data_IF_566338571661
#
_entry.id   IF_566338571661
#
_cell.length_a   1.000
_cell.length_b   1.000
_cell.length_c   1.000
_cell.angle_alpha   90.00
_cell.angle_beta   90.00
_cell.angle_gamma   90.00
#
_symmetry.space_group_name_H-M   'P 1'
#
loop_
_entity.id
_entity.type
_entity.pdbx_description
1 polymer ?
#
# COMPACT_ATOMS: atom_id res chain seq x y z
N UNK A 1 -110.70 -0.01 -11.92
CA UNK A 1 -110.49 1.42 -12.50
C UNK A 1 -109.12 1.74 -11.96
N UNK A 2 -108.24 1.76 -13.66
CA UNK A 2 -107.52 2.47 -13.82
C UNK A 2 -106.72 4.12 -13.53
N UNK A 3 -105.20 3.84 -12.98
CA UNK A 3 -104.30 5.20 -13.04
C UNK A 3 -104.71 5.64 -14.36
N UNK A 4 -104.70 7.17 -14.33
CA UNK A 4 -103.06 8.03 -14.64
C UNK A 4 -102.68 9.32 -13.77
N UNK A 5 -101.63 9.80 -13.58
CA UNK A 5 -100.29 10.06 -14.34
C UNK A 5 -100.71 11.39 -14.39
N UNK A 6 -99.73 12.48 -14.32
CA UNK A 6 -98.94 13.04 -15.18
C UNK A 6 -97.58 14.01 -14.35
N UNK A 7 -96.62 14.21 -15.27
CA UNK A 7 -95.16 14.59 -14.86
C UNK A 7 -94.81 15.54 -15.75
N UNK A 8 -93.90 16.69 -15.44
CA UNK A 8 -93.26 17.31 -16.43
C UNK A 8 -92.26 18.90 -15.47
N UNK A 9 -91.21 19.26 -16.06
CA UNK A 9 -90.00 19.08 -16.30
C UNK A 9 -88.87 19.89 -15.60
N UNK A 10 -87.85 19.51 -15.31
CA UNK A 10 -86.46 19.60 -15.87
C UNK A 10 -85.65 21.31 -14.71
N UNK A 11 -84.80 21.26 -14.25
CA UNK A 11 -83.20 21.76 -14.82
C UNK A 11 -82.82 22.46 -13.39
N UNK A 12 -81.31 22.19 -13.31
CA UNK A 12 -80.54 22.94 -12.53
C UNK A 12 -79.22 21.90 -12.33
N UNK A 13 -78.46 21.89 -13.18
CA UNK A 13 -77.33 21.02 -12.97
C UNK A 13 -76.12 21.76 -11.61
N UNK A 14 -75.05 20.83 -10.96
CA UNK A 14 -73.60 21.27 -10.67
C UNK A 14 -72.68 20.64 -11.19
N UNK A 15 -72.21 21.47 -12.34
CA UNK A 15 -71.09 20.89 -12.98
C UNK A 15 -69.71 20.79 -12.08
N UNK A 16 -68.68 19.94 -11.60
CA UNK A 16 -67.91 20.20 -10.81
C UNK A 16 -66.66 19.93 -11.82
N UNK A 17 -65.70 20.80 -12.08
CA UNK A 17 -64.39 20.84 -13.11
C UNK A 17 -63.67 20.14 -12.33
N UNK A 18 -62.69 19.22 -13.49
CA UNK A 18 -62.09 18.08 -13.16
C UNK A 18 -60.56 18.73 -12.62
N UNK A 19 -60.39 17.99 -11.60
CA UNK A 19 -58.80 18.22 -10.69
C UNK A 19 -57.44 17.58 -12.05
N UNK A 20 -56.65 18.57 -12.09
CA UNK A 20 -55.53 18.43 -12.73
C UNK A 20 -54.23 17.78 -12.41
N UNK A 21 -54.73 16.79 -11.10
CA UNK A 21 -53.67 15.72 -10.87
C UNK A 21 -53.94 14.53 -11.14
N UNK A 22 -53.26 13.19 -11.76
CA UNK A 22 -53.58 11.81 -11.79
C UNK A 22 -53.69 11.21 -10.56
N UNK A 23 -54.65 10.73 -10.45
CA UNK A 23 -55.31 9.63 -9.17
C UNK A 23 -54.19 8.74 -8.57
N UNK A 24 -53.77 8.47 -7.61
CA UNK A 24 -52.97 7.87 -6.98
C UNK A 24 -52.75 6.30 -7.87
N UNK A 25 -53.71 5.70 -8.66
CA UNK A 25 -53.93 4.49 -8.97
C UNK A 25 -53.07 4.38 -10.18
N UNK A 26 -52.64 5.47 -11.17
CA UNK A 26 -52.08 5.66 -12.35
C UNK A 26 -50.67 5.67 -11.82
N UNK A 27 -49.91 5.41 -10.76
CA UNK A 27 -48.42 5.35 -10.73
C UNK A 27 -48.01 3.82 -11.56
N UNK A 28 -46.94 4.05 -11.69
CA UNK A 28 -46.48 2.88 -12.91
C UNK A 28 -45.87 1.82 -11.53
N UNK A 29 -45.57 0.32 -11.44
CA UNK A 29 -45.00 -0.05 -10.49
C UNK A 29 -43.90 -0.10 -10.48
N UNK A 30 -43.38 0.50 -9.40
CA UNK A 30 -41.93 0.81 -8.89
C UNK A 30 -40.84 -0.51 -9.12
N UNK A 31 -40.44 0.33 -10.09
CA UNK A 31 -38.83 -0.64 -10.68
C UNK A 31 -38.20 -1.12 -9.23
N UNK A 32 -38.29 -2.62 -9.44
CA UNK A 32 -37.45 -3.29 -7.91
C UNK A 32 -35.84 -2.16 -7.95
N UNK A 33 -35.53 -1.82 -6.80
CA UNK A 33 -34.82 -1.07 -6.39
C UNK A 33 -33.56 -2.45 -5.95
N UNK A 34 -32.63 -2.15 -6.91
CA UNK A 34 -31.75 -3.49 -6.94
C UNK A 34 -30.91 -3.55 -5.82
N UNK A 35 -31.79 -3.74 -4.57
CA UNK A 35 -30.86 -3.69 -3.26
C UNK A 35 -29.68 -4.43 -3.66
N UNK A 36 -28.50 -3.62 -3.06
CA UNK A 36 -27.46 -4.03 -2.88
C UNK A 36 -27.11 -5.34 -1.62
N UNK A 37 -26.60 -6.41 -2.00
CA UNK A 37 -27.58 -7.68 -1.66
C UNK A 37 -26.76 -7.24 -0.03
N UNK A 38 -27.52 -7.59 1.38
CA UNK A 38 -27.13 -7.29 2.54
C UNK A 38 -26.24 -7.79 2.78
N UNK A 39 -25.40 -8.73 2.58
CA UNK A 39 -23.78 -9.37 2.78
C UNK A 39 -22.59 -7.52 2.26
N UNK A 40 -22.93 -7.29 1.48
CA UNK A 40 -22.04 -6.24 1.00
C UNK A 40 -21.82 -5.13 2.16
N UNK A 41 -23.54 -4.55 2.52
CA UNK A 41 -23.35 -3.57 3.50
C UNK A 41 -22.44 -3.34 4.87
N UNK A 42 -22.89 -5.49 5.09
CA UNK A 42 -22.53 -5.94 6.60
C UNK A 42 -21.01 -5.22 6.71
N UNK A 43 -20.26 -5.94 5.48
CA UNK A 43 -19.04 -6.22 5.71
C UNK A 43 -17.98 -5.08 5.61
N UNK A 44 -18.77 -3.64 5.15
CA UNK A 44 -18.33 -2.66 4.68
C UNK A 44 -18.61 -0.89 6.34
N UNK A 45 -19.35 -1.86 7.11
CA UNK A 45 -19.61 -1.03 8.24
C UNK A 45 -19.17 -1.13 9.79
N UNK A 46 -18.26 -2.32 9.67
CA UNK A 46 -17.80 -2.57 11.01
C UNK A 46 -16.54 -2.23 11.18
N UNK A 47 -15.84 -2.33 12.50
CA UNK A 47 -14.57 -1.64 12.50
C UNK A 47 -13.59 -3.22 12.98
N UNK A 48 -14.15 -4.49 12.58
CA UNK A 48 -13.68 -5.28 12.86
C UNK A 48 -14.01 -6.45 11.81
N UNK A 49 -13.11 -7.17 11.00
CA UNK A 49 -12.97 -8.56 10.06
C UNK A 49 -14.41 -9.33 10.61
N UNK A 50 -13.98 -9.78 12.29
CA UNK A 50 -14.84 -10.75 13.33
C UNK A 50 -16.09 -10.00 13.42
N UNK A 51 -16.62 -9.03 13.19
CA UNK A 51 -17.93 -9.06 13.22
C UNK A 51 -18.49 -9.05 12.06
N UNK A 52 -17.26 -9.26 10.84
CA UNK A 52 -18.45 -9.37 9.63
C UNK A 52 -19.04 -10.99 9.74
N UNK A 53 -18.03 -11.54 10.15
CA UNK A 53 -18.24 -13.17 10.57
C UNK A 53 -19.12 -13.52 10.84
N UNK A 54 -18.91 -12.69 12.25
CA UNK A 54 -20.25 -12.77 13.09
C UNK A 54 -21.39 -12.37 12.78
N UNK A 55 -21.73 -11.70 11.76
CA UNK A 55 -22.95 -11.27 11.76
C UNK A 55 -23.95 -12.32 9.92
N UNK A 56 -22.37 -12.95 9.54
CA UNK A 56 -22.71 -13.73 8.26
C UNK A 56 -23.50 -15.02 9.22
N UNK A 57 -22.85 -15.66 10.58
CA UNK A 57 -23.22 -16.74 11.11
C UNK A 57 -25.03 -16.50 11.73
N UNK A 58 -25.19 -15.28 11.70
CA UNK A 58 -26.25 -14.48 12.87
C UNK A 58 -27.50 -14.57 11.88
N UNK A 59 -26.82 -13.81 10.53
CA UNK A 59 -27.76 -13.22 9.59
C UNK A 59 -29.41 -14.18 9.01
N UNK A 60 -29.26 -15.38 9.42
CA UNK A 60 -30.60 -16.37 8.75
C UNK A 60 -31.22 -16.96 10.16
N UNK A 61 -32.26 -16.34 11.47
CA UNK A 61 -32.79 -17.49 11.87
C UNK A 61 -33.18 -18.81 10.85
N UNK A 62 -33.26 -19.74 11.56
CA UNK A 62 -34.08 -20.43 10.46
C UNK A 62 -33.50 -21.29 9.38
N UNK A 63 -32.13 -20.37 8.67
CA UNK A 63 -31.46 -21.07 7.76
C UNK A 63 -30.89 -22.38 7.81
N UNK A 64 -31.05 -23.54 7.04
CA UNK A 64 -30.97 -24.54 6.80
C UNK A 64 -28.61 -24.96 7.13
N UNK A 65 -28.36 -25.70 7.71
CA UNK A 65 -26.44 -26.15 8.10
C UNK A 65 -25.86 -25.60 6.59
N UNK A 66 -26.26 -26.06 5.56
CA UNK A 66 -25.81 -25.76 4.46
C UNK A 66 -25.82 -24.58 3.67
N UNK A 67 -26.84 -23.73 4.10
CA UNK A 67 -26.32 -22.48 3.74
C UNK A 67 -26.05 -21.45 4.98
N UNK A 68 -26.09 -22.08 6.02
CA UNK A 68 -24.97 -21.08 6.52
C UNK A 68 -23.49 -21.79 6.26
N UNK A 69 -23.06 -22.68 5.39
CA UNK A 69 -21.31 -22.85 5.57
C UNK A 69 -21.43 -22.44 4.34
N UNK A 70 -22.49 -22.42 3.17
CA UNK A 70 -22.12 -21.76 1.82
C UNK A 70 -21.68 -20.10 2.06
N UNK A 71 -22.52 -19.70 3.09
CA UNK A 71 -22.28 -17.79 3.46
C UNK A 71 -21.23 -17.84 4.27
N UNK A 72 -21.26 -18.52 4.97
CA UNK A 72 -19.45 -18.18 5.38
C UNK A 72 -18.48 -18.19 4.63
N UNK A 73 -18.21 -19.18 4.09
CA UNK A 73 -17.19 -20.28 2.81
C UNK A 73 -16.96 -18.47 1.91
N UNK A 74 -18.38 -18.29 1.60
CA UNK A 74 -18.51 -16.96 0.73
C UNK A 74 -18.20 -15.30 1.54
N UNK A 75 -18.18 -15.36 2.70
CA UNK A 75 -17.79 -14.45 3.13
C UNK A 75 -16.06 -14.44 3.84
N UNK A 76 -15.87 -15.85 3.72
CA UNK A 76 -14.23 -15.69 3.84
C UNK A 76 -13.79 -15.44 2.78
N UNK A 77 -14.08 -15.62 1.63
CA UNK A 77 -13.41 -15.68 0.28
C UNK A 77 -13.66 -13.78 0.09
N UNK A 78 -14.28 -13.59 -0.14
CA UNK A 78 -14.76 -11.99 0.01
C UNK A 78 -13.60 -11.06 1.48
N UNK A 79 -13.43 -11.86 2.10
CA UNK A 79 -12.11 -11.35 3.32
C UNK A 79 -11.14 -11.45 2.60
N UNK A 80 -10.55 -12.62 2.33
CA UNK A 80 -9.42 -12.71 1.48
C UNK A 80 -8.90 -12.05 0.05
N UNK A 81 -10.40 -11.76 -0.67
CA UNK A 81 -10.21 -10.98 -1.40
C UNK A 81 -9.55 -9.45 -1.55
N UNK A 82 -10.06 -8.89 -0.38
CA UNK A 82 -10.28 -7.48 -0.15
C UNK A 82 -8.78 -7.38 0.62
N UNK A 83 -8.10 -8.77 1.58
CA UNK A 83 -6.95 -8.22 2.40
C UNK A 83 -5.74 -8.21 1.15
N UNK A 84 -5.86 -9.00 -0.04
CA UNK A 84 -5.14 -9.03 -1.07
C UNK A 84 -5.16 -7.96 -1.90
N UNK A 85 -6.34 -6.93 -2.46
CA UNK A 85 -6.48 -5.75 -2.89
C UNK A 85 -5.96 -4.73 -1.58
N UNK A 86 -6.59 -4.58 -0.54
CA UNK A 86 -6.06 -3.27 0.41
C UNK A 86 -4.32 -3.44 0.23
N UNK A 87 -3.58 -4.64 0.96
CA UNK A 87 -2.11 -4.81 0.76
C UNK A 87 -1.65 -4.32 -0.49
N UNK A 88 -1.94 -4.68 -1.47
CA UNK A 88 -1.55 -4.20 -3.02
C UNK A 88 -1.53 -2.93 -3.21
N UNK A 89 -2.68 -2.18 -2.74
CA UNK A 89 -3.32 -0.75 -2.72
C UNK A 89 -2.11 -0.12 -1.67
N UNK A 90 -1.89 -0.34 -0.34
CA UNK A 90 -0.86 0.13 0.35
C UNK A 90 0.93 0.03 -0.71
N UNK A 91 0.89 -1.07 -1.09
CA UNK A 91 2.25 -1.33 -2.09
C UNK A 91 2.59 -0.33 -3.13
N UNK A 92 1.42 -0.66 -3.87
CA UNK A 92 0.68 0.90 -4.93
C UNK A 92 1.16 2.33 -4.15
N UNK A 93 0.51 2.28 -3.50
CA UNK A 93 0.82 4.16 -2.99
C UNK A 93 2.28 3.93 -1.81
N UNK A 94 2.71 3.22 -1.29
CA UNK A 94 4.46 3.06 -1.00
C UNK A 94 5.08 3.22 -2.58
N UNK A 95 4.92 2.50 -3.25
CA UNK A 95 5.52 2.97 -5.04
C UNK A 95 5.41 3.96 -5.92
N UNK A 96 4.01 4.71 -5.51
CA UNK A 96 4.11 6.24 -5.55
C UNK A 96 5.09 7.04 -4.91
N UNK A 97 5.14 7.18 -3.55
CA UNK A 97 5.90 8.06 -2.92
C UNK A 97 7.11 7.68 -3.45
N UNK A 98 7.83 6.30 -3.26
CA UNK A 98 9.29 6.08 -3.69
C UNK A 98 9.15 6.06 -5.04
N UNK A 99 8.87 6.27 -5.93
CA UNK A 99 8.72 6.80 -7.09
C UNK A 99 8.84 7.98 -7.41
N UNK A 100 8.12 9.02 -6.40
CA UNK A 100 8.09 10.39 -6.94
C UNK A 100 9.32 11.25 -5.83
N UNK A 101 9.73 9.98 -5.15
CA UNK A 101 11.33 10.54 -4.12
C UNK A 101 11.98 10.39 -5.28
N UNK A 102 12.41 9.22 -6.25
CA UNK A 102 13.15 9.50 -6.85
C UNK A 102 13.65 10.26 -8.27
N UNK A 103 12.22 10.10 -8.72
CA UNK A 103 11.76 11.26 -10.01
C UNK A 103 11.94 12.58 -9.51
N UNK A 104 11.64 13.45 -8.84
CA UNK A 104 10.82 15.19 -8.54
C UNK A 104 11.53 15.27 -7.62
N UNK A 105 11.95 15.11 -6.52
CA UNK A 105 11.99 15.58 -5.34
C UNK A 105 13.75 15.35 -4.99
N UNK A 106 14.29 16.59 -4.13
CA UNK A 106 15.77 16.81 -4.08
C UNK A 106 15.70 16.78 -2.66
N UNK A 107 17.06 16.44 -2.02
CA UNK A 107 17.36 16.78 -0.56
C UNK A 107 17.45 18.25 0.36
N UNK A 108 16.90 19.32 -1.11
CA UNK A 108 16.58 20.69 -1.30
C UNK A 108 15.00 21.03 -0.80
N UNK A 109 14.07 19.90 -0.95
CA UNK A 109 12.67 20.18 -1.34
C UNK A 109 12.00 20.65 0.16
N UNK A 110 11.73 21.04 0.17
CA UNK A 110 11.03 21.89 1.49
C UNK A 110 10.30 21.05 2.23
N UNK A 111 10.95 20.41 3.79
CA UNK A 111 10.24 19.74 4.53
C UNK A 111 9.97 18.56 4.63
N UNK A 112 10.72 18.43 3.57
CA UNK A 112 10.56 16.52 2.94
C UNK A 112 11.90 15.56 2.13
N UNK A 113 12.74 17.19 1.91
CA UNK A 113 14.16 16.69 1.55
C UNK A 113 15.14 16.15 2.79
N UNK A 114 15.65 16.81 3.81
CA UNK A 114 16.22 16.30 4.98
C UNK A 114 15.54 15.21 5.46
N UNK A 115 14.08 14.65 5.44
CA UNK A 115 13.52 13.91 6.68
C UNK A 115 13.25 12.80 5.22
N UNK A 116 13.20 12.39 4.22
CA UNK A 116 12.82 11.36 3.13
C UNK A 116 13.81 11.13 2.13
N UNK A 117 13.87 12.26 1.40
CA UNK A 117 14.97 12.16 -0.04
C UNK A 117 16.44 11.89 0.39
N UNK A 118 16.49 12.56 1.54
CA UNK A 118 18.08 11.66 1.61
C UNK A 118 18.44 10.68 2.30
N UNK A 119 17.48 10.39 3.52
CA UNK A 119 17.30 8.85 3.74
C UNK A 119 17.51 8.03 2.55
N UNK A 120 16.76 8.52 1.61
CA UNK A 120 16.66 7.91 0.21
C UNK A 120 17.56 7.64 -0.79
N UNK A 121 18.07 8.44 -1.02
CA UNK A 121 19.42 8.83 -2.01
C UNK A 121 20.49 8.11 -1.44
N UNK A 122 20.68 8.31 0.19
CA UNK A 122 21.74 7.52 0.89
C UNK A 122 20.96 5.66 0.87
N UNK A 123 19.72 5.30 0.71
CA UNK A 123 19.81 3.98 0.55
C UNK A 123 19.82 3.58 -0.90
N UNK A 124 19.62 4.41 -1.76
CA UNK A 124 20.16 4.48 -3.52
C UNK A 124 21.08 4.34 -3.78
N UNK A 125 22.19 4.62 -3.04
CA UNK A 125 23.63 4.65 -2.94
C UNK A 125 24.30 3.29 -2.31
N UNK A 126 23.92 3.37 -0.72
CA UNK A 126 24.41 2.57 0.15
C UNK A 126 23.07 1.17 0.49
N UNK A 127 22.81 0.45 -0.15
CA UNK A 127 21.28 -0.42 0.31
C UNK A 127 21.34 -0.72 1.62
N UNK A 128 22.44 -1.56 1.92
CA UNK A 128 22.06 -1.77 3.38
C UNK A 128 22.66 -1.10 4.78
N UNK A 129 22.87 0.57 4.59
CA UNK A 129 22.80 1.52 5.65
C UNK A 129 21.23 1.49 6.13
N UNK A 130 19.92 1.30 5.01
CA UNK A 130 18.60 1.59 5.76
C UNK A 130 18.67 0.35 6.51
N UNK A 131 19.14 -0.80 6.64
CA UNK A 131 18.81 -1.98 7.61
C UNK A 131 19.33 -1.92 8.92
N UNK A 132 20.17 -0.19 8.83
CA UNK A 132 20.46 -0.34 10.37
C UNK A 132 19.60 0.80 11.25
N UNK A 133 18.85 1.41 10.57
CA UNK A 133 18.22 1.77 11.22
C UNK A 133 17.05 1.03 12.12
N UNK A 134 16.13 1.59 13.25
CA UNK A 134 15.74 1.63 13.81
C UNK A 134 14.19 1.40 13.10
N UNK A 135 13.27 0.89 13.51
CA UNK A 135 12.18 0.62 13.17
C UNK A 135 10.89 2.08 13.29
N UNK A 136 11.05 2.81 14.06
CA UNK A 136 11.05 4.37 14.55
C UNK A 136 11.76 5.26 13.77
N UNK A 137 13.13 5.24 13.46
CA UNK A 137 13.77 5.83 12.35
C UNK A 137 13.19 6.38 11.15
N UNK A 138 12.80 4.67 10.53
CA UNK A 138 12.38 4.50 9.18
C UNK A 138 10.73 4.47 9.49
N UNK A 139 10.05 4.51 10.23
CA UNK A 139 8.30 4.27 10.18
C UNK A 139 8.23 5.70 10.62
N UNK A 140 8.83 7.08 11.86
CA UNK A 140 7.93 7.78 12.67
C UNK A 140 7.00 8.92 11.48
N UNK A 141 7.65 9.24 9.87
CA UNK A 141 6.66 9.79 9.29
C UNK A 141 5.47 9.11 8.30
N UNK A 142 5.81 7.54 8.08
CA UNK A 142 4.68 7.07 7.62
C UNK A 142 3.76 6.77 9.27
N UNK A 143 4.12 6.76 10.13
CA UNK A 143 3.16 6.64 11.43
C UNK A 143 2.41 8.01 11.37
N UNK A 144 2.83 9.15 11.32
CA UNK A 144 2.10 10.36 11.50
C UNK A 144 1.20 10.04 10.44
N UNK A 145 1.41 10.20 9.47
CA UNK A 145 0.89 9.82 7.64
C UNK A 145 -0.81 9.09 8.25
N UNK A 146 -0.59 7.58 8.74
CA UNK A 146 -1.19 6.94 9.61
C UNK A 146 -1.97 7.61 10.34
N UNK A 147 -1.58 8.32 10.95
CA UNK A 147 -2.94 8.59 12.50
C UNK A 147 -3.24 10.32 12.07
N UNK A 148 -3.02 10.78 10.85
CA UNK A 148 -3.90 11.62 10.12
C UNK A 148 -5.05 11.09 9.47
N UNK A 149 -4.45 10.19 8.97
CA UNK A 149 -5.58 9.58 8.49
C UNK A 149 -6.50 8.80 8.65
N UNK A 150 -6.45 8.44 10.14
CA UNK A 150 -7.15 7.56 11.37
C UNK A 150 -7.75 8.94 11.64
N UNK A 151 -7.17 9.96 12.16
CA UNK A 151 -7.67 11.02 12.64
C UNK A 151 -8.94 11.52 11.65
N UNK A 152 -8.66 11.82 10.93
CA UNK A 152 -9.73 12.57 9.73
C UNK A 152 -11.01 11.53 9.41
N UNK A 153 -11.00 10.69 9.42
CA UNK A 153 -11.78 8.99 9.14
C UNK A 153 -12.29 8.92 10.50
N UNK A 154 -12.11 9.04 11.73
CA UNK A 154 -12.96 8.93 12.71
C UNK A 154 -14.10 9.61 13.07
N UNK A 155 -13.98 11.14 12.46
CA UNK A 155 -15.42 12.07 13.28
C UNK A 155 -16.21 11.95 11.73
N UNK A 156 -16.10 11.45 10.52
CA UNK A 156 -16.46 10.94 10.05
C UNK A 156 -17.11 9.75 9.59
N UNK A 157 -17.28 8.52 10.44
CA UNK A 157 -17.36 7.26 10.96
C UNK A 157 -17.22 6.03 10.04
N UNK A 158 -15.63 7.02 9.16
CA UNK A 158 -15.30 6.31 7.98
C UNK A 158 -14.49 4.81 8.52
N UNK A 159 -14.04 4.84 9.88
CA UNK A 159 -12.95 3.87 10.30
C UNK A 159 -13.86 2.48 10.08
N UNK A 160 -12.76 1.12 9.35
CA UNK A 160 -13.26 0.31 9.03
C UNK A 160 -11.71 -0.67 9.54
N UNK A 161 -12.35 -2.30 9.58
CA UNK A 161 -10.69 -3.09 9.05
C UNK A 161 -10.04 -2.72 8.30
N UNK A 162 -10.82 -2.45 6.86
CA UNK A 162 -10.09 -2.21 5.68
C UNK A 162 -9.06 -0.98 5.86
N UNK A 163 -9.35 -0.30 6.27
CA UNK A 163 -8.59 1.19 6.72
C UNK A 163 -7.68 1.68 7.47
N UNK A 164 -8.03 0.33 8.60
CA UNK A 164 -7.13 -0.16 9.83
C UNK A 164 -5.97 -0.80 8.61
N UNK A 165 -6.15 -2.00 8.35
CA UNK A 165 -5.25 -2.67 7.56
C UNK A 165 -4.72 -2.25 6.22
N UNK A 166 -4.96 -1.13 6.02
CA UNK A 166 -4.22 -0.19 5.00
C UNK A 166 -3.35 0.48 5.67
N UNK A 167 -3.25 1.35 6.89
CA UNK A 167 -2.78 1.81 7.49
C UNK A 167 -1.21 1.40 8.36
N UNK A 168 -1.88 -0.35 8.46
CA UNK A 168 -0.83 -1.34 9.25
C UNK A 168 0.17 -1.40 8.21
N UNK A 169 -0.63 -2.17 7.13
CA UNK A 169 1.07 -1.70 5.86
C UNK A 169 1.35 -0.85 5.71
N UNK A 170 0.96 0.37 5.20
CA UNK A 170 1.38 1.43 5.19
C UNK A 170 2.61 2.16 6.13
N UNK A 171 2.66 2.38 7.46
CA UNK A 171 3.37 2.47 8.08
C UNK A 171 4.49 0.93 8.48
N UNK A 172 4.24 0.23 7.66
CA UNK A 172 5.54 -1.07 7.83
C UNK A 172 5.71 -1.18 6.65
N UNK A 173 5.47 -0.15 6.02
CA UNK A 173 6.62 -0.29 4.24
C UNK A 173 7.84 -0.23 4.38
N UNK A 174 8.29 0.94 4.73
CA UNK A 174 9.80 0.49 4.91
C UNK A 174 10.33 -0.45 5.81
N UNK A 175 9.56 -1.60 6.86
CA UNK A 175 10.33 -2.52 7.55
C UNK A 175 10.59 -3.53 6.58
N UNK A 176 9.43 -3.53 5.75
CA UNK A 176 9.35 -4.62 4.65
C UNK A 176 9.96 -4.60 3.72
N UNK A 177 10.33 -3.48 3.27
CA UNK A 177 11.70 -2.87 2.35
C UNK A 177 13.01 -3.13 2.80
N UNK A 178 13.00 -2.67 3.86
CA UNK A 178 14.53 -3.77 4.66
C UNK A 178 14.38 -4.60 4.71
N UNK A 179 13.21 -5.44 5.08
CA UNK A 179 13.45 -7.08 4.75
C UNK A 179 14.00 -7.45 3.41
N UNK A 180 13.90 -6.47 2.34
CA UNK A 180 14.11 -7.04 0.86
C UNK A 180 15.83 -6.64 0.86
N UNK A 181 16.79 -5.95 2.13
CA UNK A 181 17.98 -5.56 1.88
C UNK A 181 18.60 -6.56 2.84
N UNK A 182 18.22 -7.27 3.83
CA UNK A 182 18.52 -8.23 4.92
C UNK A 182 18.87 -10.06 3.84
N UNK A 183 19.79 -10.21 4.23
CA UNK A 183 20.16 -11.52 4.16
C UNK A 183 18.86 -12.55 4.89
N UNK A 184 19.13 -13.44 4.35
CA UNK A 184 18.36 -14.62 5.16
C UNK A 184 18.38 -15.07 6.41
N UNK A 185 19.17 -14.96 6.67
CA UNK A 185 20.06 -15.07 8.38
C UNK A 185 19.35 -13.67 9.33
N UNK A 186 19.68 -12.67 8.57
CA UNK A 186 19.05 -11.39 9.10
C UNK A 186 17.50 -11.49 9.86
N UNK A 187 16.89 -11.99 8.40
CA UNK A 187 15.80 -11.78 8.42
C UNK A 187 15.20 -12.83 9.41
N UNK A 188 15.74 -14.38 9.59
CA UNK A 188 15.10 -15.56 10.28
C UNK A 188 14.22 -16.02 9.41
N UNK A 189 14.13 -17.27 9.53
CA UNK A 189 12.63 -18.52 9.08
C UNK A 189 11.35 -18.06 8.64
N UNK A 190 10.96 -17.15 9.73
CA UNK A 190 9.47 -16.73 9.33
C UNK A 190 9.25 -15.83 8.08
N UNK A 191 9.89 -14.67 8.09
CA UNK A 191 10.38 -13.47 7.31
C UNK A 191 10.98 -14.34 5.61
N UNK A 192 11.85 -15.43 5.98
CA UNK A 192 12.46 -15.82 4.86
C UNK A 192 11.27 -16.65 4.06
N UNK A 193 10.58 -17.48 4.93
CA UNK A 193 9.47 -18.32 4.26
C UNK A 193 8.35 -17.25 3.40
N UNK A 194 8.10 -16.36 4.33
CA UNK A 194 7.17 -14.81 3.47
C UNK A 194 7.74 -14.66 2.28
N UNK A 195 8.82 -14.50 2.09
CA UNK A 195 9.21 -14.17 0.77
C UNK A 195 9.42 -15.15 -0.09
N UNK A 196 10.01 -16.48 0.52
CA UNK A 196 9.50 -17.66 -0.52
C UNK A 196 8.49 -17.86 -0.93
N UNK A 197 7.23 -17.64 -0.57
CA UNK A 197 5.93 -17.46 -0.97
C UNK A 197 5.48 -16.60 -1.86
N UNK A 198 6.45 -15.19 -1.63
CA UNK A 198 6.16 -14.49 -2.41
C UNK A 198 4.66 -13.08 -1.74
N UNK A 199 4.90 -13.11 -0.94
CA UNK A 199 3.93 -13.27 0.30
C UNK A 199 4.19 -11.34 0.67
N UNK A 200 5.68 -11.63 0.62
CA UNK A 200 6.29 -10.33 1.11
C UNK A 200 7.65 -9.59 -0.34
N UNK A 201 7.89 -8.80 -0.47
CA UNK A 201 9.09 -8.64 -1.21
C UNK A 201 10.11 -9.13 -1.15
N UNK A 202 10.93 -9.69 -1.65
CA UNK A 202 11.78 -10.70 -2.08
C UNK A 202 13.26 -9.58 -2.53
N UNK A 203 14.47 -10.12 -2.02
CA UNK A 203 15.93 -9.33 -2.18
C UNK A 203 16.22 -9.34 -3.40
N UNK A 204 15.61 -10.36 -4.02
CA UNK A 204 15.53 -10.29 -5.97
C UNK A 204 14.84 -9.33 -7.09
N UNK A 205 13.86 -9.59 -6.15
CA UNK A 205 12.53 -8.53 -6.99
C UNK A 205 12.80 -7.05 -6.44
N UNK A 206 13.54 -6.78 -5.13
CA UNK A 206 13.31 -5.22 -5.21
C UNK A 206 14.96 -5.00 -5.58
N UNK A 207 16.04 -5.89 -6.07
CA UNK A 207 17.43 -5.62 -6.52
C UNK A 207 16.64 -5.61 -8.15
N UNK A 208 16.02 -5.32 -9.00
CA UNK A 208 15.26 -5.08 -10.19
C UNK A 208 15.30 -3.50 -10.26
N UNK A 209 14.74 -3.31 -9.39
CA UNK A 209 14.66 -1.59 -8.68
C UNK A 209 16.01 -0.66 -8.54
N UNK A 210 16.79 -1.39 -7.58
CA UNK A 210 18.58 -1.30 -7.43
C UNK A 210 19.23 -1.23 -8.93
N UNK A 211 18.40 -1.79 -10.09
CA UNK A 211 19.34 -2.24 -11.41
C UNK A 211 19.78 -1.03 -12.15
N UNK A 212 20.73 -0.66 -12.75
CA UNK A 212 20.05 0.61 -13.96
C UNK A 212 19.38 0.20 -14.87
N UNK A 213 18.47 1.58 -15.01
CA UNK A 213 18.60 2.47 -14.88
C UNK A 213 17.73 3.11 -13.69
N UNK A 214 17.31 2.46 -12.57
CA UNK A 214 16.61 2.62 -11.05
C UNK A 214 15.39 3.02 -11.29
N UNK A 215 14.48 2.61 -13.01
CA UNK A 215 13.43 3.59 -13.24
C UNK A 215 12.29 2.54 -13.35
N UNK A 216 12.09 1.32 -12.13
CA UNK A 216 11.32 0.45 -12.04
C UNK A 216 11.05 -0.27 -10.78
N UNK A 217 9.94 -1.23 -10.87
CA UNK A 217 9.83 -1.99 -9.76
C UNK A 217 9.88 -1.11 -8.24
N UNK A 218 9.31 -0.34 -7.64
CA UNK A 218 9.09 1.10 -6.82
C UNK A 218 8.55 0.16 -6.04
N UNK A 219 7.34 -0.54 -6.05
CA UNK A 219 6.38 -0.83 -4.95
C UNK A 219 7.47 -1.83 -3.84
N UNK A 220 7.66 -1.57 -2.69
CA UNK A 220 8.60 -1.90 -1.78
C UNK A 220 7.60 -3.38 -1.15
N UNK A 221 6.48 -3.55 -0.99
CA UNK A 221 5.92 -4.33 -0.18
C UNK A 221 5.97 -6.08 -0.56
N UNK A 222 5.27 -6.15 -1.92
CA UNK A 222 4.85 -7.35 -1.99
C UNK A 222 5.60 -7.71 -3.17
N UNK A 223 5.26 -8.69 -4.01
CA UNK A 223 6.28 -9.54 -4.83
C UNK A 223 5.34 -9.36 -6.23
N UNK A 224 3.76 -8.92 -6.00
CA UNK A 224 2.66 -8.84 -6.86
C UNK A 224 2.18 -7.88 -7.54
N UNK A 225 2.63 -6.46 -7.22
CA UNK A 225 2.04 -5.59 -7.73
C UNK A 225 2.64 -4.66 -8.84
N UNK A 226 4.38 -4.77 -8.45
CA UNK A 226 5.29 -4.46 -9.36
C UNK A 226 5.32 -5.08 -11.32
N UNK A 227 4.69 -6.40 -10.93
CA UNK A 227 4.75 -7.05 -12.52
C UNK A 227 3.43 -6.25 -12.87
N UNK A 228 2.57 -6.03 -12.44
CA UNK A 228 1.01 -5.98 -13.22
C UNK A 228 1.57 -4.36 -13.58
N UNK A 229 2.13 -3.65 -13.37
CA UNK A 229 2.63 -2.25 -13.13
C UNK A 229 3.59 -2.60 -14.78
N UNK A 230 4.86 -3.35 -14.12
CA UNK A 230 5.66 -3.13 -15.38
C UNK A 230 5.19 -3.53 -16.78
N UNK A 231 3.96 -4.21 -16.98
CA UNK A 231 3.13 -5.15 -18.17
C UNK A 231 2.38 -4.03 -18.34
N UNK A 232 1.80 -2.99 -18.04
CA UNK A 232 1.31 -1.77 -18.36
C UNK A 232 1.88 -0.84 -18.43
N UNK A 233 3.60 -0.58 -18.20
CA UNK A 233 4.52 0.78 -18.65
C UNK A 233 3.98 1.53 -17.73
N UNK A 234 3.49 1.62 -16.41
CA UNK A 234 2.69 2.45 -15.66
C UNK A 234 3.88 3.49 -15.46
N UNK A 235 5.33 3.57 -14.57
CA UNK A 235 5.89 4.00 -14.75
C UNK A 235 6.20 5.38 -16.06
N UNK A 236 7.19 5.07 -16.87
CA UNK A 236 7.11 5.48 -18.32
C UNK A 236 6.00 6.42 -18.54
N UNK A 237 5.12 6.03 -18.71
CA UNK A 237 3.84 6.67 -19.13
C UNK A 237 2.99 7.58 -18.36
N UNK A 238 3.51 7.54 -17.04
CA UNK A 238 3.06 8.48 -15.91
C UNK A 238 4.35 9.83 -16.13
N UNK A 239 5.15 9.18 -16.04
CA UNK A 239 6.54 10.39 -16.43
C UNK A 239 6.43 11.02 -17.72
N UNK A 240 6.02 10.55 -18.86
CA UNK A 240 5.77 11.12 -20.55
C UNK A 240 4.65 12.09 -20.17
N UNK A 241 3.77 11.22 -19.47
CA UNK A 241 2.37 12.68 -19.41
C UNK A 241 2.51 13.62 -18.26
N UNK A 242 3.50 13.69 -17.29
CA UNK A 242 4.17 14.10 -16.69
C UNK A 242 4.72 15.53 -17.24
N UNK A 243 5.86 14.90 -18.25
CA UNK A 243 6.96 15.86 -18.96
C UNK A 243 5.76 16.65 -20.14
N UNK A 244 4.67 15.92 -20.64
CA UNK A 244 4.19 16.73 -21.79
C UNK A 244 3.27 17.44 -20.95
N UNK A 245 2.83 17.72 -19.81
CA UNK A 245 1.73 18.40 -19.33
C UNK A 245 2.52 19.52 -18.63
N UNK A 246 3.71 18.86 -17.62
CA UNK A 246 4.47 20.55 -17.24
C UNK A 246 5.67 21.27 -17.84
N UNK A 247 6.29 20.18 -18.81
CA UNK A 247 7.97 20.33 -18.78
C UNK A 247 8.47 19.36 -18.14
N UNK A 248 7.82 19.14 -17.25
CA UNK A 248 9.36 18.81 -15.83
C UNK A 248 9.83 17.24 -16.15
N UNK A 249 10.75 16.97 -16.22
CA UNK A 249 11.50 15.63 -16.78
C UNK A 249 11.82 14.53 -15.14
N UNK A 250 11.73 13.56 -15.67
CA UNK A 250 12.51 12.32 -14.34
C UNK A 250 14.09 13.13 -14.56
N UNK A 251 14.30 13.15 -12.62
CA UNK A 251 15.52 13.83 -12.07
C UNK A 251 16.53 12.76 -12.84
N UNK A 252 17.72 13.65 -12.82
CA UNK A 252 19.01 12.60 -12.88
C UNK A 252 19.82 12.05 -11.23
N UNK A 253 19.76 10.59 -11.58
CA UNK A 253 19.97 10.33 -10.05
C UNK A 253 21.29 9.85 -10.40
N UNK A 254 22.35 10.15 -9.25
CA UNK A 254 23.58 9.64 -9.22
C UNK A 254 24.05 8.29 -8.66
N UNK A 255 22.88 7.94 -8.98
CA UNK A 255 23.24 6.75 -8.05
C UNK A 255 23.23 5.06 -8.94
N UNK A 256 22.62 5.93 -10.59
CA UNK A 256 22.94 5.20 -11.79
C UNK A 256 24.20 5.26 -12.03
N UNK A 257 25.15 3.91 -12.21
CA UNK A 257 26.78 3.94 -13.23
C UNK A 257 26.84 4.56 -14.32
N UNK A 258 27.67 5.60 -14.26
CA UNK A 258 28.10 6.40 -15.26
C UNK A 258 27.21 7.74 -15.50
N UNK A 259 26.51 8.01 -14.17
CA UNK A 259 25.48 9.52 -13.90
C UNK A 259 26.18 10.44 -13.04
N UNK A 260 27.42 10.44 -13.12
CA UNK A 260 28.61 11.02 -11.96
C UNK A 260 28.55 10.91 -10.69
N UNK A 261 29.40 11.71 -10.03
CA UNK A 261 29.58 10.97 -8.29
C UNK A 261 28.23 11.34 -7.63
N UNK A 262 28.18 10.98 -6.37
CA UNK A 262 27.46 11.17 -5.70
C UNK A 262 27.12 12.17 -4.57
N UNK A 263 26.44 12.97 -4.10
CA UNK A 263 26.83 14.06 -3.14
C UNK A 263 27.34 14.12 -2.29
N UNK A 264 28.43 15.15 -1.40
CA UNK A 264 29.65 15.33 -1.03
C UNK A 264 29.38 14.90 0.50
N UNK A 265 28.25 14.96 0.99
CA UNK A 265 27.52 14.97 2.30
C UNK A 265 27.11 13.33 2.27
N UNK A 266 27.07 12.56 1.28
CA UNK A 266 27.13 10.98 1.67
C UNK A 266 28.24 9.95 2.18
N UNK A 267 29.35 10.80 2.11
CA UNK A 267 30.40 10.09 2.39
C UNK A 267 30.24 10.44 3.65
N UNK A 268 29.74 11.12 4.81
CA UNK A 268 29.30 10.95 6.18
C UNK A 268 28.49 9.73 6.75
N UNK A 269 28.27 9.08 5.39
CA UNK A 269 27.00 7.53 5.76
C UNK A 269 27.94 6.38 5.59
N UNK A 270 28.92 6.24 5.11
CA UNK A 270 29.85 5.64 4.48
C UNK A 270 30.43 5.00 6.19
N UNK A 271 30.63 3.47 6.01
CA UNK A 271 31.24 3.22 7.35
C UNK A 271 33.08 3.71 7.21
N UNK A 272 33.40 4.44 8.09
CA UNK A 272 34.56 4.37 8.49
C UNK A 272 35.69 3.64 8.25
N UNK A 273 36.67 3.57 7.46
CA UNK A 273 37.04 2.06 7.67
C UNK A 273 37.65 1.87 8.89
N UNK A 274 37.88 0.31 9.73
CA UNK A 274 38.13 0.47 10.72
C UNK A 274 39.20 0.44 10.85
N UNK A 275 39.92 1.28 11.22
CA UNK A 275 41.05 1.75 12.17
C UNK A 275 42.11 0.14 12.29
N UNK A 276 42.99 0.61 11.05
CA UNK A 276 43.42 -0.23 9.83
C UNK A 276 44.02 -1.47 11.49
N UNK A 277 42.25 -2.38 10.77
CA UNK A 277 43.12 -3.97 11.63
C UNK A 277 44.94 -4.81 10.83
N UNK A 278 45.80 -5.09 11.90
CA UNK A 278 46.98 -5.26 11.44
C UNK A 278 46.98 -5.80 10.32
N UNK A 279 46.57 -6.02 9.20
CA UNK A 279 46.89 -6.71 8.10
C UNK A 279 47.40 -8.02 8.59
N UNK A 280 46.29 -9.20 8.07
CA UNK A 280 46.84 -10.46 8.73
C UNK A 280 48.13 -10.61 7.72
N UNK A 281 49.03 -10.88 8.91
CA UNK A 281 50.73 -11.40 8.20
C UNK A 281 50.31 -12.37 7.27
N UNK A 282 50.75 -12.22 5.70
CA UNK A 282 50.58 -13.39 4.63
C UNK A 282 52.13 -14.11 5.00
N UNK A 283 52.42 -14.94 4.05
CA UNK A 283 53.34 -15.88 3.87
C UNK A 283 54.84 -15.00 3.91
N UNK A 284 54.45 -14.03 3.61
CA UNK A 284 55.95 -12.77 2.70
C UNK A 284 55.92 -11.99 4.52
N UNK A 285 57.03 -12.08 5.13
CA UNK A 285 56.60 -11.06 6.10
C UNK A 285 58.07 -9.59 6.47
N UNK A 286 58.20 -8.91 5.19
CA UNK A 286 58.96 -7.90 5.62
C UNK A 286 58.08 -7.06 5.95
N UNK A 287 58.35 -6.97 7.57
CA UNK A 287 57.78 -5.53 8.61
C UNK A 287 56.29 -5.87 9.47
N UNK A 288 56.11 -7.07 9.59
CA UNK A 288 55.07 -7.93 10.76
C UNK A 288 55.67 -7.80 12.59
N UNK A 289 55.70 -7.01 12.81
CA UNK A 289 55.87 -7.07 14.36
C UNK A 289 56.13 -8.50 15.33
N UNK A 290 54.88 -9.21 14.66
CA UNK A 290 54.65 -10.45 15.00
C UNK A 290 55.84 -12.00 15.08
N UNK A 291 56.52 -11.54 13.81
CA UNK A 291 57.59 -12.54 13.02
C UNK A 291 58.80 -11.74 13.85
N UNK A 292 59.15 -10.56 13.75
CA UNK A 292 60.40 -9.89 14.39
C UNK A 292 60.45 -10.97 15.88
N UNK A 293 59.49 -11.15 16.99
CA UNK A 293 59.52 -11.56 17.96
C UNK A 293 59.93 -13.66 17.26
N UNK A 294 59.48 -13.96 16.89
CA UNK A 294 59.79 -15.11 16.38
C UNK A 294 60.93 -15.69 15.62
N UNK A 295 62.07 -14.11 15.35
CA UNK A 295 63.49 -14.50 15.00
C UNK A 295 64.28 -14.36 15.82
N UNK A 296 63.90 -13.70 17.16
CA UNK A 296 64.82 -13.63 18.34
C UNK A 296 64.48 -15.03 19.36
N UNK A 297 63.92 -15.72 18.75
CA UNK A 297 63.48 -17.14 20.20
C UNK A 297 64.46 -18.24 19.41
N UNK A 298 65.28 -18.26 18.20
CA UNK A 298 65.45 -18.69 17.25
C UNK A 298 66.97 -19.02 17.26
N UNK A 299 67.62 -17.63 17.66
CA UNK A 299 69.20 -17.22 18.24
C UNK A 299 69.63 -17.50 19.18
N UNK A 300 68.68 -18.33 20.04
CA UNK A 300 69.43 -18.66 21.76
C UNK A 300 69.02 -19.87 21.44
#
# INVERSE_FOLDING_TARGET
MRVPEEAHPRTGGNAVLPSPWPRPSDRPPEAPLINPMPGIMLINSRPFAGSVILAALRATPGAQPKQKAMNLLFSLLLIAVQIVLIVGLADFVAGLVHWAEDAYFTEDTPVIGKHVIVPNIVHHHLPRYFTRLSWWQSSRLLVLGGLVLIAGAWPLGLLSWQLLLFVAVSVNANEIHKMAHRTRAENGRFISKLQDWRILQTARHHGLHHADPKNTYYCPVTNFVNPLLERIEFWPRLEEFIERSTGVAHRHDTAVRGQGPGPDWLESFRPKPAATAPRPCGRNCPGCPRCAMQGQRLAA
#
